data_IF_283707094498
#
_entry.id   IF_283707094498
#
_cell.length_a   1.000
_cell.length_b   1.000
_cell.length_c   1.000
_cell.angle_alpha   90.00
_cell.angle_beta   90.00
_cell.angle_gamma   90.00
#
_symmetry.space_group_name_H-M   'P 1'
#
loop_
_entity.id
_entity.type
_entity.pdbx_description
1 polymer ?
#
# COMPACT_ATOMS: atom_id res chain seq x y z
N UNK A 1 -6.49 3.88 12.92
CA UNK A 1 -6.49 2.84 13.67
C UNK A 1 -7.19 1.95 14.28
N UNK A 2 -8.25 1.33 13.08
CA UNK A 2 -9.67 0.74 13.39
C UNK A 2 -9.28 -1.06 12.84
N UNK A 3 -8.13 -1.52 12.38
CA UNK A 3 -7.82 -2.47 11.59
C UNK A 3 -7.24 -3.34 13.29
N UNK A 4 -7.24 -2.77 14.15
CA UNK A 4 -6.43 -3.26 15.37
C UNK A 4 -7.27 -2.70 16.82
N UNK A 5 -8.09 -2.89 16.79
CA UNK A 5 -9.40 -2.32 17.71
C UNK A 5 -9.72 -4.02 18.36
N UNK A 6 -9.87 -4.05 19.34
CA UNK A 6 -10.37 -5.12 19.80
C UNK A 6 -12.13 -5.31 19.38
N UNK A 7 -12.58 -4.40 19.51
CA UNK A 7 -13.98 -4.42 19.33
C UNK A 7 -14.50 -4.30 17.81
N UNK A 8 -13.51 -4.00 16.85
CA UNK A 8 -13.67 -3.83 15.84
C UNK A 8 -13.66 -5.30 14.99
N UNK A 9 -12.30 -5.52 16.37
CA UNK A 9 -11.81 -7.25 14.94
C UNK A 9 -12.81 -8.10 15.76
N UNK A 10 -13.57 -7.79 16.94
CA UNK A 10 -14.65 -8.92 17.56
C UNK A 10 -15.76 -8.91 16.62
N UNK A 11 -16.44 -7.51 16.13
CA UNK A 11 -17.35 -7.33 15.26
C UNK A 11 -17.06 -7.97 13.77
N UNK A 12 -16.07 -8.13 13.20
CA UNK A 12 -15.50 -8.19 11.97
C UNK A 12 -15.68 -9.83 12.07
N UNK A 13 -15.20 -10.80 13.64
CA UNK A 13 -14.87 -11.91 13.09
C UNK A 13 -16.50 -12.59 13.47
N UNK A 14 -17.55 -11.90 14.29
CA UNK A 14 -18.40 -12.84 14.17
C UNK A 14 -19.57 -12.29 13.04
N UNK A 15 -19.46 -11.40 12.74
CA UNK A 15 -20.23 -10.76 11.61
C UNK A 15 -19.85 -11.11 10.31
N UNK A 16 -18.63 -11.11 9.94
CA UNK A 16 -17.82 -11.35 9.02
C UNK A 16 -18.09 -9.88 7.80
N UNK A 17 -18.35 -8.92 8.51
CA UNK A 17 -19.22 -7.70 7.71
C UNK A 17 -18.22 -6.43 8.22
N UNK A 18 -17.47 -5.93 7.13
CA UNK A 18 -17.27 -4.75 7.59
C UNK A 18 -17.87 -3.78 7.94
N UNK A 19 -18.13 -3.03 9.46
CA UNK A 19 -18.68 -1.87 9.36
C UNK A 19 -18.33 -0.15 8.83
N UNK A 20 -17.04 -0.19 8.85
CA UNK A 20 -16.57 0.81 8.59
C UNK A 20 -16.65 1.29 6.73
N UNK A 21 -17.14 0.12 6.26
CA UNK A 21 -17.27 0.47 4.48
C UNK A 21 -19.03 0.21 4.31
N UNK A 22 -19.95 -0.24 5.52
CA UNK A 22 -21.17 -0.86 4.78
C UNK A 22 -22.44 -0.06 4.12
N UNK A 23 -22.11 1.39 4.67
CA UNK A 23 -22.77 2.52 3.50
C UNK A 23 -21.86 2.67 2.19
N UNK A 24 -21.08 2.95 1.99
CA UNK A 24 -20.05 2.79 0.79
C UNK A 24 -20.54 1.45 0.23
N UNK A 25 -20.61 0.24 0.30
CA UNK A 25 -20.54 -1.07 -0.10
C UNK A 25 -22.12 -1.20 -0.68
N UNK A 26 -22.91 -0.74 0.21
CA UNK A 26 -24.61 -0.75 -0.19
C UNK A 26 -24.49 0.39 -1.60
N UNK A 27 -24.60 1.59 -1.12
CA UNK A 27 -24.63 2.40 -2.40
C UNK A 27 -23.61 2.78 -2.99
N UNK A 28 -22.33 2.88 -2.44
CA UNK A 28 -21.29 3.33 -4.46
C UNK A 28 -20.99 2.18 -4.95
N UNK A 29 -20.74 1.12 -4.04
CA UNK A 29 -20.19 -0.34 -4.88
C UNK A 29 -21.11 -1.04 -5.74
N UNK A 30 -22.33 -1.15 -5.71
CA UNK A 30 -23.68 -2.02 -6.11
C UNK A 30 -23.72 -0.80 -7.84
N UNK A 31 -23.14 0.14 -7.92
CA UNK A 31 -23.10 0.82 -8.91
C UNK A 31 -21.62 0.63 -10.10
N UNK A 32 -20.72 0.02 -9.40
CA UNK A 32 -19.88 -1.02 -9.99
C UNK A 32 -20.03 -2.11 -10.44
N UNK A 33 -20.15 -1.92 -12.19
CA UNK A 33 -19.94 -3.25 -12.42
C UNK A 33 -18.41 -4.19 -12.06
N UNK A 34 -19.00 -5.37 -11.60
CA UNK A 34 -17.97 -6.52 -11.11
C UNK A 34 -16.23 -6.56 -12.19
N UNK A 35 -17.22 -6.76 -13.13
CA UNK A 35 -16.28 -6.87 -14.48
C UNK A 35 -15.32 -5.55 -15.10
N UNK A 36 -15.73 -4.15 -14.15
CA UNK A 36 -14.85 -3.03 -14.19
C UNK A 36 -13.78 -3.16 -13.37
N UNK A 37 -14.10 -3.66 -11.78
CA UNK A 37 -13.39 -3.88 -11.15
C UNK A 37 -12.21 -4.89 -11.25
N UNK A 38 -12.33 -5.96 -11.96
CA UNK A 38 -11.60 -7.09 -11.93
C UNK A 38 -10.72 -6.86 -13.21
N UNK A 39 -11.17 -5.71 -14.74
CA UNK A 39 -10.96 -4.75 -15.39
C UNK A 39 -9.26 -3.85 -14.86
N UNK A 40 -10.04 -3.37 -13.83
CA UNK A 40 -9.09 -2.53 -13.35
C UNK A 40 -7.60 -3.22 -12.94
N UNK A 41 -8.37 -4.07 -11.63
CA UNK A 41 -7.12 -4.80 -11.15
C UNK A 41 -6.51 -5.67 -11.64
N UNK A 42 -6.86 -6.22 -13.34
CA UNK A 42 -6.07 -6.36 -14.52
C UNK A 42 -5.11 -5.89 -15.03
N UNK A 43 -5.30 -4.76 -14.92
CA UNK A 43 -4.42 -3.50 -15.96
C UNK A 43 -3.54 -3.04 -15.32
N UNK A 44 -3.98 -3.25 -13.87
CA UNK A 44 -2.83 -2.74 -12.69
C UNK A 44 -1.90 -3.71 -12.93
N UNK A 45 -2.14 -5.00 -12.87
CA UNK A 45 -1.63 -6.20 -13.25
C UNK A 45 -0.40 -6.07 -13.66
N UNK A 46 -0.74 -5.87 -15.02
CA UNK A 46 0.17 -5.91 -15.98
C UNK A 46 0.93 -4.90 -16.35
N UNK A 47 0.80 -3.87 -15.89
CA UNK A 47 1.55 -2.95 -16.16
C UNK A 47 2.44 -2.61 -15.38
N UNK A 48 2.88 -3.60 -14.04
CA UNK A 48 3.77 -3.23 -13.41
C UNK A 48 4.82 -4.07 -13.54
N UNK A 49 4.76 -5.46 -14.07
CA UNK A 49 5.73 -6.49 -14.29
C UNK A 49 6.98 -5.97 -15.45
N UNK A 50 6.82 -5.50 -16.04
CA UNK A 50 8.09 -5.05 -17.00
C UNK A 50 8.34 -3.71 -16.36
N UNK A 51 8.11 -2.85 -16.08
CA UNK A 51 8.40 -1.78 -14.89
C UNK A 51 9.72 -2.23 -13.90
N UNK A 52 9.42 -3.63 -13.19
CA UNK A 52 10.47 -3.84 -11.98
C UNK A 52 11.76 -4.71 -12.75
N UNK A 53 11.88 -4.38 -13.84
CA UNK A 53 13.51 -5.36 -14.11
C UNK A 53 14.21 -3.98 -14.36
N UNK A 54 14.41 -2.75 -13.89
CA UNK A 54 15.21 -1.95 -14.22
C UNK A 54 16.28 -2.10 -12.93
N UNK A 55 17.44 -2.16 -13.14
CA UNK A 55 18.98 -2.59 -12.74
C UNK A 55 18.73 -1.22 -11.59
N UNK A 56 18.45 -1.25 -10.12
CA UNK A 56 19.35 0.12 -9.33
C UNK A 56 20.50 -0.29 -9.46
N UNK A 57 21.04 0.94 -9.26
CA UNK A 57 22.67 0.80 -8.92
C UNK A 57 23.27 1.49 -7.60
N UNK A 58 22.44 1.44 -6.90
CA UNK A 58 22.94 1.78 -5.12
C UNK A 58 21.84 0.62 -4.36
N UNK A 59 23.16 0.16 -3.73
CA UNK A 59 22.95 -0.73 -2.77
C UNK A 59 22.42 -0.19 -1.61
N UNK A 60 22.51 0.75 -1.38
CA UNK A 60 21.90 1.18 0.18
C UNK A 60 20.33 1.26 0.09
N UNK A 61 20.02 2.05 -1.20
CA UNK A 61 18.52 2.47 -1.49
C UNK A 61 17.44 1.09 -1.95
N UNK A 62 18.74 0.50 -2.43
CA UNK A 62 17.99 -1.15 -2.69
C UNK A 62 17.43 -2.12 -1.45
N UNK A 63 18.51 -1.53 -1.05
CA UNK A 63 18.06 -2.96 1.06
C UNK A 63 17.18 -1.93 1.23
N UNK A 64 16.38 -0.56 1.36
CA UNK A 64 16.01 -0.04 2.15
C UNK A 64 14.27 -0.44 1.30
N UNK A 65 14.82 -0.38 -0.08
CA UNK A 65 13.32 -0.60 -0.59
C UNK A 65 12.62 -2.20 -0.44
N UNK A 66 13.69 -3.35 -0.71
CA UNK A 66 13.55 -4.24 -0.11
C UNK A 66 12.93 -5.08 1.20
N UNK A 67 13.31 -3.95 1.74
CA UNK A 67 12.66 -3.75 3.40
C UNK A 67 11.05 -3.46 3.16
N UNK A 68 10.38 -2.36 2.60
CA UNK A 68 9.38 -1.99 2.37
C UNK A 68 8.98 -3.07 1.56
N UNK A 69 9.40 -3.58 0.77
CA UNK A 69 8.91 -4.88 0.04
C UNK A 69 8.03 -6.21 0.88
N UNK A 70 9.57 -6.38 1.66
CA UNK A 70 9.14 -7.55 2.55
C UNK A 70 7.75 -7.18 3.93
N UNK A 71 7.81 -6.06 4.02
CA UNK A 71 6.95 -5.57 4.85
C UNK A 71 5.60 -5.88 4.21
N UNK A 72 4.95 -4.93 2.95
CA UNK A 72 4.19 -5.18 2.19
C UNK A 72 3.51 -6.62 1.91
N UNK A 73 4.44 -7.50 1.59
CA UNK A 73 4.71 -9.29 1.62
C UNK A 73 3.67 -9.66 3.07
N UNK A 74 4.35 -9.14 4.23
CA UNK A 74 4.52 -9.74 5.37
C UNK A 74 2.63 -9.77 5.86
N UNK A 75 2.00 -8.37 5.63
CA UNK A 75 1.19 -7.69 5.82
C UNK A 75 0.18 -8.33 4.64
N UNK A 76 0.35 -8.69 3.73
CA UNK A 76 -0.76 -9.60 2.59
C UNK A 76 -0.57 -10.71 2.63
N UNK A 77 0.15 -10.98 3.26
CA UNK A 77 0.20 -12.86 4.06
C UNK A 77 -0.46 -12.55 5.11
N UNK A 78 -0.42 -11.85 6.11
CA UNK A 78 -1.37 -11.68 7.53
C UNK A 78 -2.65 -11.65 6.78
N UNK A 79 -3.01 -10.86 5.50
CA UNK A 79 -4.23 -10.90 4.88
C UNK A 79 -4.90 -11.67 4.47
N UNK A 80 -4.20 -12.76 3.97
CA UNK A 80 -4.65 -13.75 3.04
C UNK A 80 -5.30 -15.11 4.40
N UNK A 81 -4.47 -14.52 5.97
CA UNK A 81 -4.34 -15.60 6.99
C UNK A 81 -6.04 -15.08 7.69
N UNK A 82 -6.15 -14.39 7.99
CA UNK A 82 -6.68 -13.47 8.76
C UNK A 82 -7.20 -11.53 8.15
N UNK A 83 -8.70 -11.37 8.27
CA UNK A 83 -9.27 -10.49 8.10
C UNK A 83 -8.54 -8.83 9.28
N UNK A 84 -8.18 -9.18 9.94
CA UNK A 84 -7.37 -8.41 10.96
C UNK A 84 -5.82 -8.71 10.37
N UNK A 85 -5.10 -7.55 11.76
CA UNK A 85 -3.50 -7.67 12.41
C UNK A 85 -3.78 -7.70 13.64
N UNK A 86 -3.11 -8.66 14.20
CA UNK A 86 -2.94 -8.38 15.78
C UNK A 86 -2.47 -7.39 16.38
N UNK A 87 -2.76 -6.94 17.43
CA UNK A 87 -2.28 -5.59 17.84
C UNK A 87 -0.63 -5.89 17.95
N UNK A 88 -0.32 -7.25 18.60
CA UNK A 88 1.12 -7.25 18.32
C UNK A 88 2.02 -7.15 17.30
N UNK A 89 1.17 -8.25 16.43
CA UNK A 89 2.23 -7.72 15.04
C UNK A 89 2.26 -6.67 14.10
N UNK A 90 1.11 -5.63 14.40
CA UNK A 90 0.34 -4.78 14.29
C UNK A 90 1.76 -3.48 14.73
N UNK A 91 2.17 -3.36 15.85
CA UNK A 91 2.98 -2.74 16.53
C UNK A 91 4.71 -2.67 16.41
N UNK A 92 4.89 -4.43 15.94
CA UNK A 92 6.42 -4.70 15.14
C UNK A 92 6.18 -4.00 13.86
N UNK A 93 5.27 -4.16 12.93
CA UNK A 93 5.49 -3.68 11.35
C UNK A 93 5.66 -2.27 12.15
N UNK A 94 4.54 -1.52 12.61
CA UNK A 94 4.90 -0.18 12.78
C UNK A 94 6.61 0.02 13.55
N UNK A 95 6.98 -0.41 14.66
CA UNK A 95 8.77 -0.56 14.65
C UNK A 95 9.69 -0.63 13.14
N UNK A 96 9.14 -1.53 12.56
CA UNK A 96 9.99 -1.44 10.72
C UNK A 96 10.02 -0.60 10.08
N UNK A 97 8.31 0.27 10.09
CA UNK A 97 8.49 1.36 9.66
C UNK A 97 9.51 2.57 9.89
N UNK A 98 9.39 2.32 11.74
CA UNK A 98 10.30 3.31 12.40
C UNK A 98 11.77 3.34 12.88
N UNK A 99 12.17 2.39 12.33
CA UNK A 99 13.70 2.37 12.16
C UNK A 99 14.65 3.44 11.76
N UNK A 100 14.03 4.20 10.52
CA UNK A 100 14.61 5.08 9.99
C UNK A 100 14.15 6.22 10.24
N UNK A 101 13.33 6.86 11.25
CA UNK A 101 12.75 8.16 11.46
C UNK A 101 13.53 9.29 12.01
N UNK A 102 15.24 9.05 12.77
CA UNK A 102 15.80 10.20 12.70
C UNK A 102 16.10 10.94 11.94
N UNK A 103 15.68 10.69 10.44
CA UNK A 103 15.88 11.51 9.03
C UNK A 103 14.66 11.88 8.50
N UNK A 104 13.65 11.57 8.83
CA UNK A 104 12.33 12.23 8.12
C UNK A 104 12.15 13.15 8.36
N UNK A 105 12.34 13.97 7.03
CA UNK A 105 12.02 15.77 7.01
C UNK A 105 10.54 15.70 7.81
N UNK A 106 10.37 16.55 9.08
CA UNK A 106 8.95 17.02 9.61
C UNK A 106 8.60 17.15 8.36
N UNK A 107 7.42 15.87 8.12
CA UNK A 107 5.96 17.09 7.15
C UNK A 107 5.41 17.75 7.55
N UNK A 108 5.46 18.96 7.14
CA UNK A 108 4.92 20.48 7.16
C UNK A 108 3.74 19.82 6.70
N UNK A 109 2.33 19.66 7.37
CA UNK A 109 1.21 19.54 6.31
C UNK A 109 0.96 20.62 5.94
N UNK A 110 1.15 20.93 4.85
CA UNK A 110 0.65 21.90 3.55
C UNK A 110 -0.70 21.78 3.47
N UNK A 111 -0.97 22.93 4.03
CA UNK A 111 -2.73 22.86 3.56
C UNK A 111 -3.11 22.66 2.27
N UNK A 112 -3.43 22.56 1.68
CA UNK A 112 -4.60 22.29 0.16
C UNK A 112 -4.67 23.62 -0.55
N UNK A 113 -4.16 24.73 -0.14
CA UNK A 113 -4.37 26.07 -0.97
C UNK A 113 -3.32 26.32 -1.66
N UNK A 114 -2.01 25.97 -1.99
CA UNK A 114 -1.64 26.24 -3.11
C UNK A 114 -0.64 25.46 -3.70
N UNK A 115 -0.95 24.57 -4.99
CA UNK A 115 -0.11 23.97 -5.94
C UNK A 115 0.84 24.30 -6.35
N UNK A 116 1.97 24.46 -5.20
CA UNK A 116 3.54 25.23 -5.71
C UNK A 116 4.16 24.03 -5.15
N UNK A 117 4.47 23.17 -6.35
CA UNK A 117 5.78 21.94 -6.49
C UNK A 117 6.59 22.80 -6.23
N UNK A 118 7.43 22.58 -5.15
CA UNK A 118 8.63 22.93 -5.33
C UNK A 118 9.71 22.06 -5.79
N UNK A 119 10.54 21.87 -6.63
CA UNK A 119 11.44 21.73 -7.47
C UNK A 119 12.95 21.88 -6.71
N UNK A 120 13.36 20.98 -5.74
CA UNK A 120 14.76 20.91 -5.44
C UNK A 120 15.86 20.85 -6.55
N UNK A 121 16.18 22.03 -7.08
CA UNK A 121 17.45 21.63 -7.60
C UNK A 121 18.50 21.61 -6.77
N UNK A 122 19.34 20.30 -7.05
CA UNK A 122 20.43 20.07 -6.52
C UNK A 122 21.01 18.96 -7.99
N UNK A 123 21.83 19.33 -8.36
CA UNK A 123 23.51 18.99 -9.04
C UNK A 123 23.65 17.44 -8.98
N UNK A 124 24.29 17.39 -10.74
CA UNK A 124 24.29 16.22 -11.21
C UNK A 124 23.18 15.34 -12.23
N UNK A 125 22.90 15.74 -12.96
CA UNK A 125 21.83 14.96 -13.89
C UNK A 125 21.78 13.56 -14.21
N UNK A 126 23.02 12.47 -14.09
CA UNK A 126 23.27 11.44 -14.18
C UNK A 126 22.66 10.74 -12.71
N UNK A 127 22.47 11.86 -11.51
CA UNK A 127 21.90 11.17 -10.37
C UNK A 127 20.66 11.26 -10.14
N UNK A 128 20.13 12.55 -11.06
CA UNK A 128 18.57 12.52 -11.26
C UNK A 128 18.08 11.69 -11.93
N UNK A 129 18.19 11.19 -12.61
CA UNK A 129 17.50 10.07 -13.52
C UNK A 129 17.56 8.71 -12.55
N UNK A 130 18.02 8.41 -12.07
CA UNK A 130 18.57 6.92 -11.24
C UNK A 130 17.44 7.29 -10.13
N UNK A 131 17.46 8.51 -9.72
CA UNK A 131 16.17 8.78 -8.07
C UNK A 131 14.96 9.06 -9.08
N UNK A 132 14.92 9.59 -9.56
CA UNK A 132 13.52 9.52 -10.42
C UNK A 132 12.86 8.49 -10.80
N UNK A 133 13.55 7.17 -11.45
CA UNK A 133 12.87 5.62 -12.02
C UNK A 133 12.68 5.16 -10.33
N UNK A 134 13.48 4.95 -9.29
CA UNK A 134 13.41 4.76 -7.83
C UNK A 134 12.06 5.05 -7.51
N UNK A 135 11.70 6.63 -7.14
CA UNK A 135 10.52 6.87 -6.83
C UNK A 135 9.35 6.55 -7.39
N UNK A 136 9.40 6.39 -8.64
CA UNK A 136 8.01 5.48 -9.68
C UNK A 136 8.00 4.35 -9.32
N UNK A 137 8.73 3.66 -9.52
CA UNK A 137 8.65 2.33 -8.47
C UNK A 137 8.04 2.17 -7.74
N UNK A 138 8.92 2.26 -6.59
CA UNK A 138 8.10 2.54 -5.04
C UNK A 138 6.47 2.98 -4.79
N UNK A 139 6.21 3.83 -6.05
CA UNK A 139 5.11 4.97 -5.89
C UNK A 139 4.14 3.63 -6.51
N UNK A 140 4.44 2.88 -7.80
CA UNK A 140 3.67 2.12 -8.24
C UNK A 140 3.50 0.97 -7.52
N UNK A 141 4.46 0.25 -6.02
CA UNK A 141 3.85 -1.02 -5.14
C UNK A 141 2.90 -0.22 -4.21
N UNK A 142 3.32 0.93 -3.86
CA UNK A 142 2.77 1.56 -2.86
C UNK A 142 1.17 1.37 -3.19
N UNK A 143 0.77 1.81 -4.20
CA UNK A 143 -0.21 1.96 -5.22
C UNK A 143 -1.15 0.82 -5.50
N UNK A 144 -0.48 -0.27 -5.69
CA UNK A 144 -0.58 -1.61 -5.87
C UNK A 144 -1.30 -1.70 -4.28
N UNK A 145 -0.44 -1.84 -3.10
CA UNK A 145 -0.59 -2.14 -1.77
C UNK A 145 -1.91 -1.93 -1.46
N UNK A 146 -2.19 -0.51 -1.75
CA UNK A 146 -3.41 -0.03 -1.51
C UNK A 146 -4.61 -0.51 -2.12
N UNK A 147 -4.13 -0.89 -3.70
CA UNK A 147 -5.29 -1.49 -4.35
C UNK A 147 -5.86 -2.93 -3.41
N UNK A 148 -4.89 -3.44 -3.39
CA UNK A 148 -5.46 -4.97 -1.99
C UNK A 148 -6.14 -4.83 -1.24
N UNK A 149 -5.49 -3.69 -0.55
CA UNK A 149 -6.34 -3.38 0.59
C UNK A 149 -7.97 -2.83 0.51
N UNK A 150 -8.08 -2.24 -0.75
CA UNK A 150 -9.31 -1.60 -1.00
C UNK A 150 -10.18 -2.50 -1.65
N UNK A 151 -9.78 -3.77 -1.84
CA UNK A 151 -10.35 -4.71 -2.90
C UNK A 151 -10.97 -5.12 -1.17
N UNK A 152 -9.90 -5.73 -0.66
CA UNK A 152 -9.89 -6.55 0.51
C UNK A 152 -11.71 -5.83 1.49
N UNK A 153 -10.65 -4.60 1.57
CA UNK A 153 -11.35 -4.07 3.14
C UNK A 153 -12.86 -3.31 2.60
N UNK A 154 -12.45 -2.96 1.09
CA UNK A 154 -13.67 -1.59 0.53
C UNK A 154 -14.76 -2.20 0.15
N UNK A 155 -14.22 -2.79 -1.17
CA UNK A 155 -15.02 -3.30 -1.82
C UNK A 155 -15.43 -5.05 -1.36
N UNK A 156 -15.12 -4.98 -0.33
CA UNK A 156 -15.57 -6.36 0.65
C UNK A 156 -15.33 -7.67 0.44
N UNK A 157 -14.58 -7.95 -0.51
CA UNK A 157 -13.69 -9.55 -0.96
C UNK A 157 -12.69 -9.89 -0.12
N UNK A 158 -13.42 -10.07 1.45
CA UNK A 158 -13.00 -10.69 2.47
C UNK A 158 -12.22 -11.81 2.81
N UNK A 159 -13.14 -12.68 1.69
CA UNK A 159 -12.59 -14.02 1.31
C UNK A 159 -11.33 -14.47 0.12
N UNK A 160 -11.33 -13.48 -0.80
CA UNK A 160 -9.76 -13.56 -1.34
C UNK A 160 -9.13 -13.36 -1.09
N UNK A 161 -8.30 -14.30 -1.59
CA UNK A 161 -6.75 -14.47 -1.43
C UNK A 161 -6.31 -14.01 -2.57
N UNK A 162 -5.05 -13.19 -2.09
CA UNK A 162 -4.07 -12.43 -2.88
C UNK A 162 -2.99 -13.73 -2.94
N UNK A 163 -2.69 -14.22 -4.46
CA UNK A 163 -1.73 -15.34 -4.40
C UNK A 163 -0.42 -14.49 -4.40
N UNK A 164 0.73 -15.57 -4.65
CA UNK A 164 2.05 -15.04 -4.67
C UNK A 164 2.26 -13.76 -5.74
N UNK A 165 1.77 -12.39 -5.49
CA UNK A 165 2.70 -11.49 -6.14
C UNK A 165 3.87 -11.66 -5.87
N UNK A 166 4.52 -11.26 -7.10
CA UNK A 166 5.78 -10.60 -7.01
C UNK A 166 6.33 -9.96 -6.77
N UNK A 167 5.82 -9.21 -5.85
CA UNK A 167 6.64 -7.54 -5.34
C UNK A 167 7.97 -8.33 -5.16
#
# INVERSE_FOLDING_TARGET
>A
MALSDELYIKQLQEHEKLFLYEDIKSTCISMIPNAFLIHIFSESGAGTSEIFQVRLLNDLVYSKYMEYNDLMKIIIESFNVSNYIEYSKAVDYLVLCRKDTRQLPHIRFISNNTLNIYYLTFGSETLEYAKKHDRSFFLGRLKWFGLIFELKFIFGNIRGKFGDFNF
#
